data_IF_469570409967
#
_entry.id   IF_469570409967
#
_cell.length_a   1.000
_cell.length_b   1.000
_cell.length_c   1.000
_cell.angle_alpha   90.00
_cell.angle_beta   90.00
_cell.angle_gamma   90.00
#
_symmetry.space_group_name_H-M   'P 1'
#
loop_
_entity.id
_entity.type
_entity.pdbx_description
1 polymer ?
#
# COMPACT_ATOMS: atom_id res chain seq x y z
N UNK A 1 -8.88 -13.18 18.72
CA UNK A 1 -9.26 -13.88 17.50
C UNK A 1 -7.95 -13.23 16.20
N UNK A 2 -7.35 -13.77 15.69
CA UNK A 2 -6.61 -12.74 14.14
C UNK A 2 -7.45 -12.30 13.56
N UNK A 3 -7.04 -11.60 12.87
CA UNK A 3 -7.72 -10.54 11.72
C UNK A 3 -7.31 -11.04 10.55
N UNK A 4 -8.35 -10.77 9.69
CA UNK A 4 -8.37 -11.14 7.73
C UNK A 4 -6.40 -11.00 7.34
N UNK A 5 -6.13 -9.48 8.02
CA UNK A 5 -4.40 -9.31 7.48
C UNK A 5 -3.72 -9.61 8.43
N UNK A 6 -3.80 -10.79 9.53
CA UNK A 6 -2.91 -11.40 10.03
C UNK A 6 -2.92 -12.74 9.20
N UNK A 7 -4.27 -13.35 8.95
CA UNK A 7 -4.32 -14.64 8.20
C UNK A 7 -3.52 -14.53 7.15
N UNK A 8 -3.91 -12.99 5.95
CA UNK A 8 -3.06 -13.30 5.22
C UNK A 8 -1.49 -13.60 5.22
N UNK A 9 -0.99 -12.67 6.27
CA UNK A 9 0.54 -12.28 6.67
C UNK A 9 0.90 -13.94 6.99
N UNK A 10 0.17 -14.55 7.94
CA UNK A 10 0.00 -16.20 8.20
C UNK A 10 1.02 -16.79 6.73
N UNK A 11 -0.07 -16.52 6.05
CA UNK A 11 -0.12 -17.15 4.51
C UNK A 11 1.28 -17.33 4.08
N UNK A 12 1.23 -16.00 3.91
CA UNK A 12 2.97 -15.35 3.52
C UNK A 12 4.01 -15.88 4.02
N UNK A 13 3.84 -16.22 5.30
CA UNK A 13 5.53 -16.43 5.96
C UNK A 13 5.51 -17.78 6.27
N UNK A 14 4.14 -18.76 6.43
CA UNK A 14 4.31 -19.85 6.59
C UNK A 14 3.44 -20.63 5.62
N UNK A 15 4.27 -21.00 4.51
CA UNK A 15 3.67 -21.63 3.34
C UNK A 15 3.03 -23.06 3.48
N UNK A 16 3.39 -23.15 4.46
CA UNK A 16 2.83 -24.77 4.55
C UNK A 16 1.17 -24.54 5.29
N UNK A 17 0.98 -23.64 6.11
CA UNK A 17 -0.57 -23.31 6.15
C UNK A 17 -1.35 -23.34 5.21
N UNK A 18 -2.28 -23.91 5.01
CA UNK A 18 -3.67 -24.26 4.43
C UNK A 18 -5.10 -23.95 4.66
N UNK A 19 -5.16 -23.36 6.11
CA UNK A 19 -6.05 -23.38 6.49
C UNK A 19 -5.96 -22.75 8.04
N UNK A 20 -7.09 -21.79 8.45
CA UNK A 20 -6.50 -21.26 9.82
C UNK A 20 -8.62 -21.37 10.81
N UNK A 21 -8.52 -21.88 11.56
CA UNK A 21 -9.33 -22.17 12.94
C UNK A 21 -9.23 -21.05 13.75
N UNK A 22 -9.70 -20.05 14.09
CA UNK A 22 -9.85 -19.59 15.13
C UNK A 22 -8.38 -18.18 14.88
N UNK A 23 -7.79 -18.66 15.95
CA UNK A 23 -6.14 -18.45 16.43
C UNK A 23 -5.60 -19.16 15.63
N UNK A 24 -5.75 -20.35 15.54
CA UNK A 24 -4.78 -21.81 14.73
C UNK A 24 -4.46 -21.72 13.67
N UNK A 25 -3.35 -22.37 13.03
CA UNK A 25 -3.02 -22.50 11.58
C UNK A 25 -2.93 -23.80 11.80
N UNK A 26 -2.87 -24.63 10.45
CA UNK A 26 -2.96 -25.92 10.28
C UNK A 26 -2.15 -26.37 8.68
N UNK A 27 -1.26 -27.19 8.45
CA UNK A 27 -0.96 -27.51 7.42
C UNK A 27 -1.91 -28.43 6.41
N UNK A 28 -1.34 -29.23 5.47
CA UNK A 28 -2.23 -30.20 4.55
C UNK A 28 -2.38 -31.40 5.16
N UNK A 29 -2.10 -31.30 6.13
CA UNK A 29 -1.86 -32.76 6.74
C UNK A 29 -2.71 -32.71 7.93
N UNK A 30 -3.48 -31.62 8.61
CA UNK A 30 -3.89 -31.28 10.07
C UNK A 30 -3.32 -31.14 11.32
N UNK A 31 -2.12 -30.80 10.79
CA UNK A 31 -0.58 -30.35 11.96
C UNK A 31 -1.15 -29.13 12.11
N UNK A 32 -0.74 -28.79 13.78
CA UNK A 32 -0.88 -27.62 13.73
C UNK A 32 0.48 -26.60 13.84
N UNK A 33 0.27 -25.86 12.76
CA UNK A 33 1.49 -25.05 12.77
C UNK A 33 1.67 -23.67 13.52
N UNK A 34 2.85 -23.64 14.55
CA UNK A 34 3.00 -22.99 15.05
C UNK A 34 3.60 -21.33 14.86
N UNK A 35 2.83 -20.54 14.73
CA UNK A 35 3.11 -18.51 14.09
C UNK A 35 3.89 -17.57 15.18
N UNK A 36 5.06 -17.26 14.75
CA UNK A 36 5.17 -15.87 15.79
C UNK A 36 4.16 -15.13 15.62
N UNK A 37 3.65 -14.27 16.15
CA UNK A 37 2.61 -13.10 16.17
C UNK A 37 2.92 -12.28 15.89
N UNK A 38 4.22 -11.52 16.56
CA UNK A 38 5.00 -10.73 16.36
C UNK A 38 5.23 -10.53 14.66
N UNK A 39 6.12 -11.43 14.19
CA UNK A 39 6.21 -11.57 13.38
C UNK A 39 5.33 -11.41 12.22
N UNK A 40 3.79 -12.11 12.73
CA UNK A 40 2.84 -11.89 11.57
C UNK A 40 2.52 -10.58 11.44
N UNK A 41 2.16 -10.14 12.94
CA UNK A 41 1.56 -8.57 13.04
C UNK A 41 2.50 -7.61 12.35
N UNK A 42 3.74 -7.46 11.79
CA UNK A 42 4.90 -6.84 11.28
C UNK A 42 4.68 -7.38 9.81
N UNK A 43 4.78 -8.62 9.65
CA UNK A 43 3.94 -8.86 7.74
C UNK A 43 3.00 -8.05 7.88
N UNK A 44 1.65 -8.02 8.78
CA UNK A 44 0.28 -7.45 8.16
C UNK A 44 0.39 -5.78 8.16
N UNK A 45 1.63 -5.26 8.81
CA UNK A 45 1.73 -4.05 8.35
C UNK A 45 2.76 -3.60 7.66
N UNK A 46 3.44 -4.09 6.84
CA UNK A 46 3.86 -4.23 6.14
C UNK A 46 2.91 -4.13 4.37
N UNK A 47 1.86 -5.01 4.50
CA UNK A 47 1.26 -5.57 3.70
C UNK A 47 0.02 -4.20 3.40
N UNK A 48 -0.38 -3.79 4.46
CA UNK A 48 -1.04 -2.35 4.98
C UNK A 48 -0.31 -1.11 4.28
N UNK A 49 1.12 -1.29 4.41
CA UNK A 49 2.06 -0.02 3.83
C UNK A 49 1.81 -0.04 2.21
N UNK A 50 1.77 -1.19 1.89
CA UNK A 50 1.86 -1.54 0.33
C UNK A 50 0.58 -1.41 0.02
N UNK A 51 -0.60 -1.42 0.28
CA UNK A 51 -1.63 -1.70 0.01
C UNK A 51 -2.37 0.06 0.22
N UNK A 52 -2.07 0.95 1.39
CA UNK A 52 -2.58 2.20 1.35
C UNK A 52 -1.39 3.26 0.35
N UNK A 53 0.12 2.64 -0.11
CA UNK A 53 0.94 3.14 -1.13
C UNK A 53 0.12 3.01 -2.56
N UNK A 54 -0.12 1.76 -2.85
CA UNK A 54 -1.12 1.70 -4.14
C UNK A 54 -2.08 2.10 -4.33
N UNK A 55 -2.94 2.75 -2.89
CA UNK A 55 -4.35 3.41 -2.71
C UNK A 55 -4.14 5.03 -3.40
N UNK A 56 -3.12 5.02 -2.72
CA UNK A 56 -2.94 6.52 -3.13
C UNK A 56 -2.38 6.93 -4.48
N UNK A 57 -1.78 6.05 -5.15
CA UNK A 57 -0.93 5.80 -6.61
C UNK A 57 -2.38 6.18 -7.86
N UNK A 58 -3.19 4.75 -7.25
CA UNK A 58 -4.42 5.14 -8.17
C UNK A 58 -5.38 6.22 -7.84
N UNK A 59 -5.23 6.80 -6.53
CA UNK A 59 -6.26 8.13 -6.28
C UNK A 59 -6.08 9.50 -7.29
N UNK A 60 -4.09 9.35 -7.48
CA UNK A 60 -3.61 10.87 -8.06
C UNK A 60 -3.05 9.90 -9.22
N UNK A 61 -3.17 9.26 -9.99
CA UNK A 61 -3.18 8.77 -11.15
C UNK A 61 -3.48 9.79 -12.53
N UNK A 62 -4.45 10.27 -12.18
CA UNK A 62 -5.24 11.73 -13.12
C UNK A 62 -4.19 12.72 -13.25
N UNK A 63 -3.06 13.00 -12.41
CA UNK A 63 -2.24 14.17 -11.92
C UNK A 63 -0.88 13.71 -12.72
N UNK A 64 -1.14 12.74 -13.47
CA UNK A 64 0.40 11.96 -14.35
C UNK A 64 -0.29 12.18 -15.78
N UNK A 65 -1.43 12.42 -16.08
CA UNK A 65 -1.90 12.74 -17.55
C UNK A 65 -1.36 13.17 -18.10
N UNK A 66 -0.93 13.55 -19.41
CA UNK A 66 0.17 14.51 -19.77
C UNK A 66 0.03 15.90 -20.09
N UNK A 67 -1.57 15.93 -20.20
CA UNK A 67 -2.09 17.51 -20.37
C UNK A 67 -2.81 18.21 -19.72
N UNK A 68 -3.02 17.79 -18.62
CA UNK A 68 -3.18 18.19 -17.05
C UNK A 68 -2.65 19.52 -16.65
N UNK A 69 -1.38 19.21 -16.64
CA UNK A 69 -0.74 19.89 -16.12
C UNK A 69 -0.02 21.07 -17.26
N UNK A 70 -0.63 20.80 -18.58
CA UNK A 70 0.12 21.54 -19.99
C UNK A 70 -0.79 22.83 -20.19
N UNK A 71 -0.42 24.17 -19.69
CA UNK A 71 -1.18 25.08 -20.26
C UNK A 71 -1.25 24.96 -21.61
N UNK A 72 -1.12 24.41 -22.38
CA UNK A 72 -0.92 24.47 -23.99
C UNK A 72 -2.17 24.02 -24.55
N UNK A 73 -2.47 22.36 -23.38
CA UNK A 73 -3.75 21.57 -23.92
C UNK A 73 -4.60 21.54 -23.26
N UNK A 74 -4.67 22.44 -22.27
CA UNK A 74 -5.79 22.09 -20.62
C UNK A 74 -5.85 23.68 -20.08
N UNK A 75 -7.00 24.14 -19.95
CA UNK A 75 -7.43 25.30 -19.19
C UNK A 75 -9.10 25.10 -18.84
N UNK A 76 -8.73 25.15 -17.33
CA UNK A 76 -7.35 25.64 -16.59
C UNK A 76 -6.93 24.45 -16.70
N UNK A 77 -5.40 24.61 -16.13
CA UNK A 77 -4.46 23.41 -15.95
C UNK A 77 -4.28 23.55 -14.84
N UNK A 78 -3.28 22.33 -14.07
CA UNK A 78 -2.56 21.88 -12.99
C UNK A 78 -1.49 22.85 -12.98
N UNK A 79 -1.22 23.75 -12.33
CA UNK A 79 -0.26 24.31 -12.06
C UNK A 79 1.15 23.42 -11.31
N UNK A 80 0.24 22.77 -10.14
CA UNK A 80 1.94 22.28 -9.80
C UNK A 80 1.74 20.62 -9.62
N UNK A 81 1.73 20.42 -11.03
CA UNK A 81 1.77 19.06 -11.47
C UNK A 81 3.36 18.26 -10.86
N UNK A 82 4.02 19.12 -10.49
CA UNK A 82 5.52 19.09 -10.34
C UNK A 82 5.23 18.42 -8.69
N UNK A 83 4.80 18.97 -8.04
CA UNK A 83 4.84 18.63 -7.11
C UNK A 83 3.89 17.22 -6.53
N UNK A 84 2.89 17.06 -7.26
CA UNK A 84 2.14 15.77 -7.69
C UNK A 84 3.08 15.00 -7.73
N UNK A 85 3.90 14.71 -9.09
CA UNK A 85 4.96 14.01 -9.82
C UNK A 85 5.85 13.51 -8.55
N UNK A 86 6.59 14.71 -7.37
CA UNK A 86 7.18 14.27 -6.34
C UNK A 86 6.70 13.29 -5.31
N UNK A 87 5.78 14.03 -4.98
CA UNK A 87 4.69 12.91 -3.78
C UNK A 87 4.45 11.75 -4.04
N UNK A 88 3.96 11.30 -5.65
CA UNK A 88 4.08 10.17 -5.82
C UNK A 88 5.16 9.25 -6.08
N UNK A 89 6.07 9.73 -6.30
CA UNK A 89 7.78 9.60 -6.68
C UNK A 89 8.05 9.07 -5.47
N UNK A 90 7.56 9.38 -4.26
CA UNK A 90 7.78 9.01 -2.91
C UNK A 90 6.55 7.89 -1.98
N UNK A 91 5.87 7.93 -2.81
CA UNK A 91 4.67 7.02 -2.47
C UNK A 91 4.88 5.64 -3.20
N UNK A 92 5.16 5.74 -4.21
CA UNK A 92 5.75 4.64 -5.36
C UNK A 92 7.22 3.81 -4.30
N UNK A 93 8.21 4.50 -3.89
CA UNK A 93 9.14 4.17 -3.10
C UNK A 93 8.53 3.05 -1.99
N UNK A 94 7.53 3.63 -1.34
CA UNK A 94 6.80 2.62 -0.10
C UNK A 94 6.16 1.60 -0.73
N UNK A 95 5.68 1.77 -2.03
CA UNK A 95 4.99 0.69 -2.57
C UNK A 95 5.76 -0.56 -2.92
N UNK A 96 6.65 -0.18 -3.49
CA UNK A 96 8.29 -1.25 -3.83
C UNK A 96 8.49 -1.66 -2.90
N UNK A 97 9.04 -0.63 -1.66
CA UNK A 97 9.56 -1.70 -0.74
C UNK A 97 9.02 -1.10 0.37
N UNK A 98 7.73 -1.58 0.99
CA UNK A 98 6.87 -0.91 2.05
C UNK A 98 7.54 -1.73 3.38
N UNK A 99 7.10 -0.72 4.37
CA UNK A 99 7.41 -1.08 5.66
C UNK A 99 6.59 -1.57 6.82
N UNK A 100 6.90 -1.55 8.07
CA UNK A 100 5.93 -1.95 9.14
C UNK A 100 5.49 -0.24 9.63
N UNK A 101 6.46 0.75 9.68
CA UNK A 101 5.71 1.68 10.39
C UNK A 101 6.24 3.09 8.93
N UNK A 102 5.07 3.33 7.79
CA UNK A 102 5.73 4.17 7.42
C UNK A 102 5.13 5.65 7.53
N UNK A 103 6.01 6.67 7.08
CA UNK A 103 5.64 7.99 7.09
C UNK A 103 5.30 8.13 5.64
N UNK A 104 4.01 8.34 5.30
CA UNK A 104 3.56 8.91 4.21
C UNK A 104 3.86 10.73 3.71
N UNK A 105 4.38 10.74 2.53
CA UNK A 105 4.45 12.26 2.50
C UNK A 105 2.99 12.99 2.70
N UNK A 106 3.36 14.39 2.86
CA UNK A 106 1.66 14.89 2.88
C UNK A 106 1.22 15.30 1.26
N UNK A 107 -0.04 15.18 0.84
CA UNK A 107 -0.15 14.98 -0.51
C UNK A 107 -0.67 16.89 -0.75
N UNK A 108 0.16 17.43 -2.15
CA UNK A 108 0.03 18.48 -2.30
C UNK A 108 -1.34 18.92 -2.18
N UNK A 109 -1.85 20.50 -2.34
CA UNK A 109 -3.14 20.93 -2.64
C UNK A 109 -3.26 20.79 -3.93
N UNK A 110 -4.30 20.81 -4.73
CA UNK A 110 -4.46 20.64 -6.08
C UNK A 110 -4.38 22.25 -6.50
N UNK A 111 -3.78 22.99 -7.37
CA UNK A 111 -3.53 24.12 -7.60
C UNK A 111 -3.89 24.64 -9.23
N UNK A 112 -5.19 25.09 -9.77
CA UNK A 112 -5.63 25.13 -10.86
C UNK A 112 -5.22 26.72 -11.76
N UNK A 113 -5.26 26.61 -12.76
CA UNK A 113 -5.04 27.74 -13.50
C UNK A 113 -6.41 28.43 -13.56
N UNK A 114 -6.26 30.34 -13.38
CA UNK A 114 -7.40 30.73 -13.35
C UNK A 114 -8.29 30.54 -14.67
#
# INVERSE_FOLDING_TARGET
MITQDQIQAIYQLYPSVVRTVGDAAYDAQDNEVTYDLAAVDNQAAINDCKAQAVQILQNTDWTSIGDVGNPQMSNPYLVNQAAFIDYRSQVRALAVNPIANPVFPTQPTEQWSS
#
